data_IF_980282201866
#
_entry.id   IF_980282201866
#
_cell.length_a   1.000
_cell.length_b   1.000
_cell.length_c   1.000
_cell.angle_alpha   90.00
_cell.angle_beta   90.00
_cell.angle_gamma   90.00
#
_symmetry.space_group_name_H-M   'P 1'
#
loop_
_entity.id
_entity.type
_entity.pdbx_description
1 polymer ?
#
# COMPACT_ATOMS: atom_id res chain seq x y z
N UNK A 1 -21.64 -27.97 38.20
CA UNK A 1 -19.67 -28.61 38.12
C UNK A 1 -19.32 -29.60 37.05
N UNK A 2 -18.86 -28.84 35.95
CA UNK A 2 -18.38 -29.67 35.03
C UNK A 2 -18.17 -29.39 33.42
N UNK A 3 -17.38 -28.30 33.50
CA UNK A 3 -17.35 -27.12 32.75
C UNK A 3 -15.97 -26.47 32.77
N UNK A 4 -14.94 -27.36 33.40
CA UNK A 4 -13.54 -26.67 33.80
C UNK A 4 -12.57 -27.45 33.84
N UNK A 5 -12.26 -28.88 33.24
CA UNK A 5 -10.69 -29.34 33.28
C UNK A 5 -10.64 -29.83 31.40
N UNK A 6 -11.29 -29.75 30.59
CA UNK A 6 -11.25 -30.05 29.40
C UNK A 6 -10.62 -29.07 28.21
N UNK A 7 -10.74 -27.78 28.88
CA UNK A 7 -10.52 -26.41 28.16
C UNK A 7 -9.25 -25.90 28.60
N UNK A 8 -8.33 -25.93 29.44
CA UNK A 8 -7.22 -25.61 30.34
C UNK A 8 -5.95 -26.15 30.04
N UNK A 9 -5.90 -27.71 29.32
CA UNK A 9 -4.89 -28.43 29.78
C UNK A 9 -4.29 -28.32 28.18
N UNK A 10 -4.93 -28.20 26.91
CA UNK A 10 -4.72 -27.83 25.99
C UNK A 10 -4.06 -27.33 25.11
N UNK A 11 -4.41 -25.86 25.90
CA UNK A 11 -3.52 -24.95 25.67
C UNK A 11 -2.41 -24.62 26.33
N UNK A 12 -1.73 -24.76 26.77
CA UNK A 12 -0.13 -24.85 26.98
C UNK A 12 0.93 -24.47 25.91
N UNK A 13 0.66 -23.81 25.08
CA UNK A 13 1.46 -22.84 24.00
C UNK A 13 1.59 -23.21 22.56
N UNK A 14 0.40 -23.86 21.95
CA UNK A 14 0.78 -24.08 20.32
C UNK A 14 1.00 -22.50 20.01
N UNK A 15 1.66 -22.52 19.47
CA UNK A 15 2.07 -21.51 18.94
C UNK A 15 1.01 -20.73 17.91
N UNK A 16 0.04 -21.67 17.57
CA UNK A 16 -1.27 -21.64 16.74
C UNK A 16 -2.13 -22.21 17.70
N UNK A 17 -3.10 -21.99 18.28
CA UNK A 17 -3.85 -22.77 19.12
C UNK A 17 -5.14 -23.56 18.20
N UNK A 18 -5.24 -24.89 18.49
CA UNK A 18 -6.46 -25.83 17.64
C UNK A 18 -7.50 -25.29 17.49
N UNK A 19 -8.04 -24.12 18.02
CA UNK A 19 -9.29 -24.10 17.76
C UNK A 19 -9.72 -22.84 16.11
N UNK A 20 -7.98 -22.46 15.84
CA UNK A 20 -7.81 -21.33 14.61
C UNK A 20 -7.45 -22.16 13.63
N UNK A 21 -7.13 -23.37 13.95
CA UNK A 21 -6.97 -24.79 12.62
C UNK A 21 -8.35 -25.07 12.57
N UNK A 22 -8.72 -25.70 13.11
CA UNK A 22 -10.36 -26.33 12.95
C UNK A 22 -10.90 -25.16 12.27
N UNK A 23 -10.91 -24.06 12.64
CA UNK A 23 -11.95 -22.93 11.93
C UNK A 23 -11.51 -22.79 10.40
N UNK A 24 -9.93 -22.65 10.04
CA UNK A 24 -9.76 -22.58 8.68
C UNK A 24 -10.18 -23.57 8.19
N UNK A 25 -9.36 -24.96 8.61
CA UNK A 25 -9.81 -26.16 7.85
C UNK A 25 -11.45 -26.26 7.65
N UNK A 26 -12.66 -25.85 8.45
CA UNK A 26 -14.08 -26.17 8.22
C UNK A 26 -14.64 -25.09 7.11
N UNK A 27 -13.37 -24.20 6.41
CA UNK A 27 -13.76 -23.19 5.79
C UNK A 27 -14.39 -23.62 4.23
N UNK A 28 -13.61 -25.73 4.20
CA UNK A 28 -14.26 -26.44 2.94
C UNK A 28 -15.83 -26.92 3.45
N UNK A 29 -16.09 -26.85 4.08
CA UNK A 29 -17.76 -26.99 4.42
C UNK A 29 -18.68 -25.80 3.80
N UNK A 30 -17.95 -25.06 3.46
CA UNK A 30 -19.13 -24.26 2.54
C UNK A 30 -18.70 -24.32 1.40
N UNK A 31 -19.55 -24.63 0.41
CA UNK A 31 -19.33 -25.37 -1.06
C UNK A 31 -19.20 -24.01 -2.04
N UNK A 32 -20.07 -23.28 -1.42
CA UNK A 32 -19.91 -21.76 -2.12
C UNK A 32 -19.32 -20.64 -1.68
N UNK A 33 -18.44 -20.54 -0.90
CA UNK A 33 -17.07 -19.95 -0.19
C UNK A 33 -16.24 -19.33 -1.07
N UNK A 34 -16.48 -18.09 -1.94
CA UNK A 34 -15.70 -17.51 -3.07
C UNK A 34 -15.19 -16.60 -2.93
N UNK A 35 -15.46 -15.51 -1.35
CA UNK A 35 -14.45 -14.47 -0.83
C UNK A 35 -14.43 -14.49 0.37
N UNK A 36 -12.95 -14.31 0.63
CA UNK A 36 -12.08 -14.23 1.95
C UNK A 36 -11.49 -13.22 2.41
N UNK A 37 -12.27 -12.90 3.61
CA UNK A 37 -11.26 -11.72 4.18
C UNK A 37 -11.01 -12.18 5.34
N UNK A 38 -9.43 -11.52 5.58
CA UNK A 38 -8.75 -12.30 6.83
C UNK A 38 -7.72 -11.01 7.42
N UNK A 39 -8.40 -10.58 8.66
CA UNK A 39 -8.26 -9.57 9.10
C UNK A 39 -7.01 -9.38 10.46
N UNK A 40 -6.07 -9.64 10.52
CA UNK A 40 -4.92 -9.79 11.49
C UNK A 40 -4.72 -8.17 12.60
N UNK A 41 -4.67 -8.12 13.93
CA UNK A 41 -4.22 -7.25 14.46
C UNK A 41 -3.68 -5.97 13.46
N UNK A 42 -3.72 -5.00 14.39
CA UNK A 42 -3.23 -3.54 13.27
C UNK A 42 -1.66 -3.69 13.86
N UNK A 43 -0.85 -4.36 14.64
CA UNK A 43 0.05 -4.31 15.35
C UNK A 43 1.33 -5.43 15.50
N UNK A 44 2.28 -5.52 14.55
CA UNK A 44 3.33 -6.59 14.08
C UNK A 44 4.67 -5.68 14.87
N UNK A 45 5.36 -7.16 15.29
CA UNK A 45 6.76 -7.02 15.73
C UNK A 45 7.72 -7.84 15.07
N UNK A 46 8.78 -7.58 14.69
CA UNK A 46 10.07 -8.83 14.02
C UNK A 46 11.12 -8.36 14.53
N UNK A 47 11.62 -7.33 14.89
CA UNK A 47 12.85 -6.82 15.17
C UNK A 47 12.79 -6.05 16.50
N UNK A 48 11.80 -5.62 16.88
CA UNK A 48 11.45 -4.42 18.43
C UNK A 48 11.19 -5.70 19.03
N UNK A 49 12.06 -5.61 20.61
CA UNK A 49 11.97 -6.74 21.63
C UNK A 49 10.94 -5.79 22.71
N UNK A 50 10.90 -4.36 21.98
CA UNK A 50 9.87 -3.80 23.66
C UNK A 50 8.51 -3.80 23.70
N UNK A 51 7.88 -4.06 22.56
CA UNK A 51 6.57 -4.15 22.23
C UNK A 51 6.26 -5.21 21.56
N UNK A 52 5.54 -6.91 22.99
CA UNK A 52 5.51 -7.91 22.05
C UNK A 52 3.65 -7.70 21.42
N UNK A 53 3.86 -7.68 20.31
CA UNK A 53 2.48 -7.87 19.60
C UNK A 53 1.49 -8.91 20.08
N UNK A 54 0.27 -8.23 19.87
CA UNK A 54 -0.62 -9.49 20.55
C UNK A 54 -0.76 -10.62 19.39
N UNK A 55 0.11 -10.97 18.48
CA UNK A 55 -0.16 -11.84 17.29
C UNK A 55 1.10 -12.03 16.96
N UNK A 56 2.49 -13.09 17.53
CA UNK A 56 3.73 -12.66 17.06
C UNK A 56 4.01 -13.78 15.57
N UNK A 57 4.92 -13.09 15.23
CA UNK A 57 5.29 -13.48 13.90
C UNK A 57 5.10 -15.06 13.40
N UNK A 58 5.19 -15.29 14.35
CA UNK A 58 5.03 -17.31 13.62
C UNK A 58 3.58 -17.53 13.58
N UNK A 59 2.81 -17.14 14.54
CA UNK A 59 1.39 -17.28 14.55
C UNK A 59 0.70 -16.85 13.29
N UNK A 60 1.25 -15.03 12.91
CA UNK A 60 0.46 -14.84 11.41
C UNK A 60 0.99 -15.60 10.67
N UNK A 61 2.12 -16.26 10.16
CA UNK A 61 2.79 -17.13 9.36
C UNK A 61 2.00 -18.04 9.21
N UNK A 62 1.96 -18.80 10.12
CA UNK A 62 1.13 -20.40 10.32
C UNK A 62 -0.98 -20.18 10.07
N UNK A 63 -1.08 -18.90 10.57
CA UNK A 63 -2.27 -18.61 10.18
C UNK A 63 -2.55 -18.25 8.83
N UNK A 64 -1.39 -17.68 7.77
CA UNK A 64 -1.72 -17.39 6.41
C UNK A 64 -1.72 -19.00 5.93
N UNK A 65 -0.79 -19.48 6.09
CA UNK A 65 0.10 -20.92 5.33
C UNK A 65 -1.67 -21.88 5.62
N UNK A 66 -2.27 -21.66 6.44
CA UNK A 66 -3.32 -22.27 6.59
C UNK A 66 -4.27 -21.53 5.80
N UNK A 67 -4.36 -20.98 5.81
CA UNK A 67 -5.32 -20.02 4.44
C UNK A 67 -5.84 -20.20 3.33
N UNK A 68 -3.87 -20.08 3.12
CA UNK A 68 -3.58 -20.14 1.89
C UNK A 68 -3.92 -21.58 1.37
N UNK A 69 -3.45 -22.37 1.91
CA UNK A 69 -4.01 -23.84 1.86
C UNK A 69 -5.41 -24.96 1.75
N UNK A 70 -6.47 -23.63 2.43
CA UNK A 70 -7.51 -23.55 2.38
C UNK A 70 -8.38 -22.87 1.10
N UNK A 71 -7.76 -22.23 0.59
CA UNK A 71 -8.55 -21.93 -0.66
C UNK A 71 -7.66 -22.40 -1.99
N UNK A 72 -6.63 -22.92 -1.49
CA UNK A 72 -6.05 -23.76 -2.38
C UNK A 72 -7.04 -25.25 -2.80
N UNK A 73 -7.50 -25.66 -1.95
CA UNK A 73 -8.27 -26.87 -1.69
C UNK A 73 -9.52 -26.85 -2.20
N UNK A 74 -10.27 -25.71 -1.78
CA UNK A 74 -11.56 -25.48 -2.40
C UNK A 74 -12.47 -26.22 -3.69
N UNK A 75 -13.18 -26.92 -3.49
CA UNK A 75 -13.97 -27.61 -5.20
C UNK A 75 -14.20 -26.34 -5.90
N UNK A 76 -14.73 -25.21 -5.64
CA UNK A 76 -14.49 -23.98 -6.65
C UNK A 76 -13.51 -23.10 -6.28
N UNK A 77 -12.75 -22.54 -7.38
CA UNK A 77 -11.67 -21.71 -7.07
C UNK A 77 -12.24 -20.31 -6.31
N UNK A 78 -11.45 -19.70 -5.76
CA UNK A 78 -11.76 -18.78 -5.07
C UNK A 78 -11.80 -16.95 -5.84
N UNK A 79 -12.94 -16.50 -5.79
CA UNK A 79 -12.99 -15.42 -6.43
C UNK A 79 -11.91 -14.10 -6.21
N UNK A 80 -12.30 -14.03 -4.14
CA UNK A 80 -11.85 -12.47 -3.81
C UNK A 80 -11.11 -12.98 -2.97
N UNK A 81 -9.65 -12.39 -2.39
CA UNK A 81 -9.15 -12.78 -0.94
C UNK A 81 -8.93 -11.17 -1.12
N UNK A 82 -9.08 -10.80 0.43
CA UNK A 82 -8.66 -9.63 1.39
C UNK A 82 -7.93 -10.29 2.42
N UNK A 83 -6.59 -9.28 2.36
CA UNK A 83 -5.70 -9.73 3.91
C UNK A 83 -5.29 -8.08 4.17
N UNK A 84 -6.16 -7.95 5.43
CA UNK A 84 -6.10 -6.83 6.35
C UNK A 84 -5.15 -6.38 7.13
N UNK A 85 -4.25 -6.08 7.59
CA UNK A 85 -3.45 -5.82 8.26
C UNK A 85 -1.89 -7.06 8.22
N UNK A 86 -2.02 -7.35 6.89
CA UNK A 86 -1.26 -8.45 6.78
C UNK A 86 0.33 -8.22 6.87
N UNK A 87 0.90 -8.46 7.76
CA UNK A 87 2.20 -8.39 8.06
C UNK A 87 3.68 -8.16 6.73
N UNK A 88 4.47 -7.32 6.42
CA UNK A 88 4.81 -7.29 5.09
C UNK A 88 6.64 -8.55 4.88
N UNK A 89 5.84 -9.55 4.93
CA UNK A 89 6.59 -10.69 5.40
C UNK A 89 6.15 -11.67 3.93
N UNK A 90 6.61 -12.09 2.74
CA UNK A 90 6.53 -13.09 2.20
C UNK A 90 6.70 -14.64 2.43
N UNK A 91 6.21 -15.32 2.04
CA UNK A 91 6.78 -17.01 2.09
C UNK A 91 7.87 -17.30 2.10
N UNK A 92 8.70 -17.57 2.17
CA UNK A 92 10.37 -17.43 1.64
C UNK A 92 10.43 -19.23 1.58
N UNK A 93 9.29 -20.18 1.66
CA UNK A 93 9.73 -21.74 1.40
C UNK A 93 8.72 -21.65 0.25
N UNK A 94 9.47 -22.81 -0.52
CA UNK A 94 8.93 -22.92 -2.19
C UNK A 94 7.71 -23.76 -2.24
N UNK A 95 7.41 -24.46 -1.16
CA UNK A 95 5.84 -25.22 -1.27
C UNK A 95 4.76 -24.08 -0.71
N UNK A 96 4.93 -23.33 0.20
CA UNK A 96 4.35 -22.48 0.79
C UNK A 96 3.78 -21.65 -0.30
N UNK A 97 5.15 -20.56 -1.27
CA UNK A 97 4.77 -19.85 -2.50
C UNK A 97 4.47 -20.50 -4.14
N UNK A 98 4.16 -22.04 -3.60
CA UNK A 98 3.63 -22.56 -4.77
C UNK A 98 2.04 -22.81 -4.35
N UNK A 99 1.32 -23.29 -3.17
CA UNK A 99 0.52 -22.88 -2.72
C UNK A 99 -0.15 -21.24 -3.18
N UNK A 100 0.55 -20.43 -2.44
CA UNK A 100 -0.06 -18.79 -2.77
C UNK A 100 -0.33 -18.82 -4.15
N UNK A 101 0.59 -19.07 -4.99
CA UNK A 101 0.40 -18.64 -6.25
C UNK A 101 -0.61 -19.84 -7.38
N UNK A 102 -1.07 -20.82 -6.37
CA UNK A 102 -2.43 -21.57 -6.89
C UNK A 102 -3.55 -20.95 -6.21
N UNK A 103 -3.39 -20.31 -4.65
CA UNK A 103 -4.83 -19.79 -4.34
C UNK A 103 -4.97 -17.96 -5.03
N UNK A 104 -4.10 -17.47 -5.56
CA UNK A 104 -3.86 -16.30 -5.64
C UNK A 104 -4.51 -16.52 -7.52
N UNK A 105 -3.83 -17.33 -8.04
CA UNK A 105 -3.90 -17.43 -9.92
C UNK A 105 -5.53 -17.39 -10.43
N UNK A 106 -6.55 -17.47 -9.55
CA UNK A 106 -7.65 -17.48 -10.05
C UNK A 106 -8.41 -16.48 -9.43
N UNK A 107 -8.09 -15.93 -8.78
CA UNK A 107 -8.35 -14.19 -8.06
C UNK A 107 -9.10 -13.34 -9.12
N UNK A 108 -10.23 -12.53 -8.87
CA UNK A 108 -10.91 -11.39 -9.91
C UNK A 108 -11.10 -9.87 -8.77
N UNK A 109 -10.54 -10.37 -7.53
CA UNK A 109 -10.28 -9.46 -6.68
C UNK A 109 -9.11 -9.72 -5.92
N UNK A 110 -8.24 -8.55 -5.42
CA UNK A 110 -7.15 -9.18 -4.28
C UNK A 110 -6.83 -7.79 -3.60
N UNK A 111 -7.14 -8.01 -2.18
CA UNK A 111 -7.01 -6.64 -1.12
C UNK A 111 -5.92 -6.83 -0.92
N UNK A 112 -4.40 -5.95 -0.78
CA UNK A 112 -3.85 -6.39 0.15
C UNK A 112 -3.48 -5.16 1.07
N UNK A 113 -3.47 -5.34 2.67
CA UNK A 113 -3.53 -4.06 3.39
C UNK A 113 -2.28 -4.41 4.31
N UNK A 114 -0.89 -3.64 3.66
CA UNK A 114 0.63 -3.82 4.22
C UNK A 114 0.95 -3.09 5.19
N UNK A 115 0.71 -4.49 6.54
CA UNK A 115 1.15 -3.50 8.08
C UNK A 115 2.83 -3.83 7.86
N UNK A 116 3.34 -2.76 8.02
CA UNK A 116 4.40 -2.80 8.53
C UNK A 116 4.81 -2.46 10.21
N UNK A 117 6.23 -3.01 10.47
CA UNK A 117 6.34 -2.81 11.64
C UNK A 117 6.70 -1.70 12.16
N UNK A 118 6.18 -0.89 13.28
CA UNK A 118 6.76 0.82 13.53
C UNK A 118 7.13 0.83 15.20
N UNK A 119 8.11 1.49 14.88
CA UNK A 119 8.72 1.91 15.78
C UNK A 119 8.10 3.47 16.99
N UNK A 120 7.86 2.89 17.78
CA UNK A 120 6.67 3.99 18.26
C UNK A 120 7.77 5.14 18.83
N UNK A 121 7.55 6.53 18.39
CA UNK A 121 8.80 7.46 18.60
C UNK A 121 9.25 7.68 17.90
N UNK A 122 9.54 6.87 17.20
CA UNK A 122 10.83 6.91 15.68
C UNK A 122 10.36 6.62 14.34
N UNK A 123 9.40 7.07 13.70
CA UNK A 123 8.74 6.77 12.30
C UNK A 123 9.76 6.30 11.25
N UNK A 124 10.45 7.08 11.44
CA UNK A 124 12.13 7.32 10.71
C UNK A 124 12.61 6.06 10.46
N UNK A 125 12.60 5.48 11.29
CA UNK A 125 13.35 4.26 11.43
C UNK A 125 12.39 2.99 10.92
N UNK A 126 11.30 2.93 10.49
CA UNK A 126 10.14 2.02 10.01
C UNK A 126 10.61 2.06 8.56
N UNK A 127 11.15 2.67 7.79
CA UNK A 127 11.58 2.91 6.15
C UNK A 127 13.21 1.92 6.23
N UNK A 128 13.63 1.85 7.52
CA UNK A 128 15.38 1.13 7.02
C UNK A 128 14.99 0.27 7.77
N UNK A 129 13.58 -0.61 7.72
CA UNK A 129 13.37 -2.60 7.69
C UNK A 129 13.75 -2.95 6.77
N UNK A 130 14.17 -3.78 6.41
CA UNK A 130 15.11 -4.68 5.33
C UNK A 130 13.47 -5.78 5.20
N UNK A 131 12.24 -5.70 5.48
CA UNK A 131 11.08 -6.55 5.31
C UNK A 131 10.76 -5.52 4.17
N UNK A 132 10.30 -4.31 4.56
CA UNK A 132 9.38 -3.61 3.82
C UNK A 132 9.75 -3.57 2.40
N UNK A 133 11.30 -3.44 2.06
CA UNK A 133 11.78 -3.30 0.97
C UNK A 133 12.03 -4.83 0.31
N UNK A 134 12.02 -5.87 0.67
CA UNK A 134 11.83 -6.77 0.32
C UNK A 134 10.20 -7.21 -0.10
N UNK A 135 9.58 -6.93 1.10
CA UNK A 135 8.43 -7.71 0.73
C UNK A 135 7.81 -7.00 -0.85
N UNK A 136 8.39 -5.35 -1.00
CA UNK A 136 7.32 -4.41 -2.08
C UNK A 136 7.82 -5.04 -3.32
N UNK A 137 9.56 -5.25 -3.15
CA UNK A 137 10.04 -5.41 -4.66
C UNK A 137 9.62 -7.20 -4.80
N UNK A 138 9.16 -8.00 -4.38
CA UNK A 138 8.67 -9.40 -4.81
C UNK A 138 7.15 -9.20 -4.84
N UNK A 139 6.42 -8.13 -4.26
CA UNK A 139 4.79 -8.32 -4.55
C UNK A 139 4.41 -8.51 -5.73
N UNK A 140 5.12 -8.00 -7.12
CA UNK A 140 4.64 -7.70 -8.22
C UNK A 140 4.47 -9.45 -8.55
N UNK A 141 5.85 -10.26 -8.36
CA UNK A 141 6.08 -11.71 -8.61
C UNK A 141 5.37 -12.65 -8.07
N UNK A 142 5.25 -12.16 -6.40
CA UNK A 142 4.93 -13.44 -5.61
C UNK A 142 3.00 -12.66 -5.75
N UNK A 143 2.78 -11.93 -5.94
CA UNK A 143 0.82 -11.62 -5.23
C UNK A 143 0.49 -11.01 -6.16
N UNK A 144 0.85 -10.86 -7.71
CA UNK A 144 0.28 -9.72 -8.37
C UNK A 144 0.83 -10.53 -9.94
N UNK A 145 1.36 -11.34 -10.16
CA UNK A 145 1.69 -12.13 -11.59
C UNK A 145 0.97 -13.12 -11.54
N UNK A 146 0.66 -13.98 -10.72
CA UNK A 146 -0.26 -14.98 -11.12
C UNK A 146 -1.60 -14.85 -11.26
N UNK A 147 -2.40 -13.67 -10.54
CA UNK A 147 -3.39 -12.84 -10.99
C UNK A 147 -3.89 -12.40 -11.97
N UNK A 148 -2.66 -12.05 -12.80
CA UNK A 148 -2.73 -10.90 -13.86
C UNK A 148 -3.48 -11.12 -15.23
N UNK A 149 -4.28 -12.18 -15.25
CA UNK A 149 -4.58 -12.27 -16.50
C UNK A 149 -6.49 -12.38 -15.84
N UNK A 150 -6.83 -12.74 -14.61
CA UNK A 150 -8.41 -12.87 -14.12
C UNK A 150 -8.63 -11.66 -13.00
N UNK A 151 -7.72 -11.06 -12.83
CA UNK A 151 -7.57 -9.90 -11.77
C UNK A 151 -8.84 -8.60 -12.50
N UNK A 152 -10.09 -8.05 -11.35
CA UNK A 152 -10.88 -7.13 -11.97
C UNK A 152 -10.49 -5.87 -10.88
N UNK A 153 -10.13 -6.04 -9.63
CA UNK A 153 -10.20 -5.33 -8.53
C UNK A 153 -8.77 -5.66 -7.68
N UNK A 154 -8.04 -4.67 -7.77
CA UNK A 154 -6.86 -4.50 -6.68
C UNK A 154 -6.83 -3.28 -5.74
N UNK A 155 -6.47 -3.63 -4.96
CA UNK A 155 -6.05 -2.69 -3.34
C UNK A 155 -4.89 -3.18 -3.53
N UNK A 156 -4.00 -2.05 -3.02
CA UNK A 156 -2.85 -2.00 -2.21
C UNK A 156 -2.48 -0.86 -1.79
N UNK A 157 -3.02 -1.33 -0.13
CA UNK A 157 -2.53 -0.22 0.83
C UNK A 157 -1.24 -0.65 1.90
N UNK A 158 -0.85 0.34 2.47
CA UNK A 158 0.92 0.16 3.19
C UNK A 158 0.01 1.06 4.04
N UNK A 159 0.72 0.57 5.44
CA UNK A 159 1.15 1.71 7.05
C UNK A 159 1.91 2.67 6.55
N UNK A 160 2.96 2.51 5.74
CA UNK A 160 4.06 3.03 4.61
C UNK A 160 3.91 3.59 4.05
N UNK A 161 4.05 5.41 3.32
CA UNK A 161 4.11 5.39 2.03
C UNK A 161 5.09 4.21 0.97
N UNK A 162 4.47 4.19 0.38
CA UNK A 162 5.50 3.39 -0.87
C UNK A 162 5.60 3.47 -2.30
N UNK A 163 5.89 3.15 -3.18
CA UNK A 163 6.21 3.22 -4.25
C UNK A 163 7.46 3.68 -4.79
N UNK A 164 8.11 4.95 -4.08
CA UNK A 164 9.28 5.69 -4.01
C UNK A 164 10.42 4.40 -3.08
N UNK A 165 9.96 4.68 -1.88
CA UNK A 165 10.87 3.97 -1.12
C UNK A 165 10.28 3.37 0.31
N UNK A 166 9.83 2.27 0.32
CA UNK A 166 10.22 1.01 -0.19
C UNK A 166 9.78 1.23 -1.55
N UNK A 167 10.54 0.93 -3.04
CA UNK A 167 10.23 0.56 -4.17
C UNK A 167 9.04 -0.31 -4.18
N UNK A 168 7.90 0.27 -5.33
CA UNK A 168 6.99 -0.65 -6.16
C UNK A 168 7.00 -0.22 -7.23
N UNK A 169 7.70 -1.41 -8.03
CA UNK A 169 7.99 -1.23 -9.65
C UNK A 169 7.03 -2.49 -10.28
N UNK A 170 6.07 -1.45 -10.85
CA UNK A 170 5.11 -2.42 -11.69
C UNK A 170 5.00 -2.20 -13.16
N UNK A 171 5.92 -1.70 -13.54
CA UNK A 171 6.15 -1.37 -15.32
C UNK A 171 5.92 -2.54 -16.32
N UNK A 172 6.65 -3.49 -15.93
CA UNK A 172 6.50 -5.16 -16.24
C UNK A 172 5.21 -5.66 -15.87
N UNK A 173 4.29 -5.39 -15.33
CA UNK A 173 3.17 -5.57 -15.01
C UNK A 173 1.64 -5.24 -15.20
N UNK A 174 0.86 -6.00 -15.85
CA UNK A 174 -0.35 -5.70 -16.93
C UNK A 174 -1.42 -6.49 -16.45
N UNK A 175 -2.93 -5.61 -16.36
CA UNK A 175 -3.98 -6.42 -15.81
C UNK A 175 -5.33 -6.31 -16.55
N UNK A 176 -4.86 -6.83 -17.66
CA UNK A 176 -6.22 -6.67 -19.12
C UNK A 176 -7.76 -6.47 -18.36
N UNK A 177 -8.23 -7.01 -17.45
CA UNK A 177 -9.20 -6.99 -17.17
C UNK A 177 -9.81 -5.83 -15.94
N UNK A 178 -8.54 -5.00 -15.36
CA UNK A 178 -8.49 -4.70 -14.04
C UNK A 178 -10.13 -3.17 -14.48
N UNK A 179 -10.81 -3.59 -13.32
CA UNK A 179 -11.66 -2.30 -13.46
C UNK A 179 -12.18 -1.82 -12.21
N UNK A 180 -11.13 -1.80 -10.86
CA UNK A 180 -11.27 -1.21 -10.24
C UNK A 180 -9.35 -1.38 -9.82
N UNK A 181 -9.51 -0.10 -9.24
CA UNK A 181 -7.64 -0.10 -8.69
C UNK A 181 -8.14 1.11 -7.24
N UNK A 182 -7.14 0.75 -5.94
CA UNK A 182 -6.89 1.67 -4.94
C UNK A 182 -6.05 1.52 -4.86
N UNK A 183 -5.11 3.13 -3.86
CA UNK A 183 -3.90 2.72 -4.11
C UNK A 183 -4.09 3.89 -2.45
N UNK A 184 -3.50 3.16 -1.45
CA UNK A 184 -3.55 3.81 -0.22
C UNK A 184 -1.85 4.17 0.48
N UNK A 185 -1.97 5.39 0.49
CA UNK A 185 -0.47 5.92 1.14
C UNK A 185 0.86 5.57 -0.18
N UNK A 186 0.23 5.78 -1.40
CA UNK A 186 1.42 4.98 -2.35
C UNK A 186 1.73 6.65 -2.82
N UNK A 187 2.93 6.52 -3.10
CA UNK A 187 3.92 7.76 -3.54
C UNK A 187 3.87 8.09 -5.07
N UNK A 188 3.94 8.95 -5.34
CA UNK A 188 4.34 9.69 -7.00
C UNK A 188 6.06 9.75 -7.22
N UNK A 189 6.47 9.34 -7.96
CA UNK A 189 8.08 10.25 -8.31
C UNK A 189 8.46 10.24 -9.59
N UNK A 190 7.97 9.73 -10.39
CA UNK A 190 7.86 9.56 -12.32
C UNK A 190 6.85 9.16 -13.04
N UNK A 191 7.06 9.63 -14.27
CA UNK A 191 5.86 9.34 -15.11
C UNK A 191 5.39 7.99 -15.48
N UNK A 192 6.19 6.89 -15.72
CA UNK A 192 5.63 5.69 -15.18
C UNK A 192 5.07 5.15 -14.43
N UNK A 193 4.96 5.93 -13.31
CA UNK A 193 3.90 5.15 -12.59
C UNK A 193 2.22 5.70 -13.05
N UNK A 194 2.47 6.99 -13.38
CA UNK A 194 0.99 7.40 -14.22
C UNK A 194 0.58 6.64 -15.34
N UNK A 195 1.45 6.52 -16.20
CA UNK A 195 1.43 5.47 -17.37
C UNK A 195 1.25 4.18 -16.81
N UNK A 196 1.59 3.26 -16.16
CA UNK A 196 0.56 2.44 -15.40
C UNK A 196 -0.75 2.16 -15.40
N UNK A 197 -0.78 2.99 -14.39
CA UNK A 197 -2.32 3.49 -14.54
C UNK A 197 -3.11 3.63 -15.99
N UNK A 198 -2.91 4.79 -16.25
CA UNK A 198 -3.30 5.08 -17.75
C UNK A 198 -3.64 3.59 -18.74
N UNK A 199 -2.53 2.87 -18.85
CA UNK A 199 -2.47 1.76 -19.27
C UNK A 199 -3.93 1.03 -19.31
N UNK A 200 -4.99 0.77 -18.28
CA UNK A 200 -5.78 0.02 -17.73
C UNK A 200 -7.03 0.81 -18.52
N UNK A 201 -6.46 2.31 -19.02
CA UNK A 201 -7.98 3.24 -19.72
C UNK A 201 -9.05 2.48 -20.00
N UNK A 202 -8.86 1.17 -21.32
CA UNK A 202 -9.84 0.47 -21.98
C UNK A 202 -11.19 -0.37 -20.73
N UNK A 203 -10.54 -0.50 -19.61
CA UNK A 203 -11.47 -1.50 -18.46
C UNK A 203 -11.19 -0.85 -17.14
N UNK A 204 -10.71 0.18 -17.22
CA UNK A 204 -10.59 0.73 -15.79
C UNK A 204 -11.64 1.58 -15.22
N UNK A 205 -12.79 1.57 -14.12
CA UNK A 205 -13.98 1.88 -14.31
C UNK A 205 -14.35 2.61 -12.77
N UNK A 206 -13.31 2.28 -12.12
CA UNK A 206 -12.87 3.05 -10.45
C UNK A 206 -11.93 3.04 -10.18
N UNK A 207 -11.48 4.26 -9.54
CA UNK A 207 -10.08 4.55 -9.14
C UNK A 207 -10.39 5.41 -7.74
N UNK A 208 -9.42 4.93 -7.08
CA UNK A 208 -9.36 5.17 -5.37
C UNK A 208 -8.16 5.54 -5.16
N UNK A 209 -8.11 6.51 -4.71
CA UNK A 209 -6.81 7.27 -4.42
C UNK A 209 -7.00 7.97 -2.68
N UNK A 210 -5.99 7.27 -1.85
CA UNK A 210 -6.55 7.18 -0.24
C UNK A 210 -4.98 7.77 0.74
N UNK A 211 -5.11 8.82 0.38
CA UNK A 211 -3.59 9.60 1.32
C UNK A 211 -2.38 9.38 0.39
N UNK A 212 -2.85 9.58 -1.21
CA UNK A 212 -1.79 8.81 -2.46
C UNK A 212 -1.04 10.49 -2.06
N UNK A 213 0.29 10.61 -2.51
CA UNK A 213 1.48 11.75 -2.71
C UNK A 213 2.16 11.80 -3.90
N UNK A 214 2.35 12.93 -3.88
CA UNK A 214 3.69 13.23 -5.18
C UNK A 214 4.59 13.42 -4.57
N UNK A 215 5.67 12.74 -4.60
CA UNK A 215 7.17 13.58 -4.27
C UNK A 215 7.59 13.94 -5.24
N UNK A 216 7.70 15.40 -5.45
CA UNK A 216 8.03 16.42 -5.36
C UNK A 216 9.80 16.42 -5.50
N UNK A 217 10.23 16.93 -4.24
CA UNK A 217 11.37 16.80 -4.44
C UNK A 217 12.15 15.38 -3.45
N UNK A 218 12.69 14.28 -3.88
CA UNK A 218 13.52 13.04 -3.49
C UNK A 218 14.33 13.24 -2.58
N UNK A 219 15.46 12.94 -1.70
CA UNK A 219 16.95 12.99 -1.45
C UNK A 219 17.07 11.44 -0.61
N UNK A 220 17.89 10.72 -1.30
CA UNK A 220 18.54 9.22 -0.27
C UNK A 220 19.74 8.76 -0.81
N UNK A 221 19.92 8.23 0.04
CA UNK A 221 22.17 7.23 0.32
C UNK A 221 21.14 6.14 -0.29
N UNK A 222 20.15 5.30 -0.21
CA UNK A 222 20.14 4.18 -0.64
C UNK A 222 19.44 4.26 -2.02
N UNK A 223 20.12 3.90 -3.17
CA UNK A 223 19.67 4.23 -4.09
C UNK A 223 19.41 2.84 -5.15
N UNK A 224 19.37 1.74 -4.42
CA UNK A 224 19.20 0.61 -4.91
C UNK A 224 17.62 -0.09 -4.33
N UNK A 225 17.38 0.27 -3.19
CA UNK A 225 16.21 0.25 -2.89
C UNK A 225 14.45 1.29 -3.02
N UNK A 226 15.06 2.41 -4.09
CA UNK A 226 14.25 3.11 -4.29
C UNK A 226 13.73 3.38 -5.81
N UNK A 227 12.79 3.59 -6.39
CA UNK A 227 12.10 3.48 -7.62
C UNK A 227 12.81 4.03 -8.56
N UNK A 228 13.76 5.31 -8.56
CA UNK A 228 14.33 6.03 -9.48
C UNK A 228 15.79 4.86 -9.44
N UNK A 229 16.11 5.10 -10.91
CA UNK A 229 17.69 4.58 -10.87
C UNK A 229 18.42 5.55 -10.79
N UNK A 230 20.07 5.21 -10.54
CA UNK A 230 21.42 6.24 -10.36
C UNK A 230 21.03 7.11 -11.18
N UNK A 231 20.70 6.78 -12.83
CA UNK A 231 21.06 8.01 -13.66
C UNK A 231 19.64 8.64 -13.36
N UNK A 232 19.01 8.68 -12.68
CA UNK A 232 17.83 9.92 -13.05
C UNK A 232 17.90 10.63 -11.87
N UNK A 233 19.25 10.55 -10.86
CA UNK A 233 19.65 11.29 -9.69
C UNK A 233 20.65 11.92 -9.91
N UNK A 234 21.12 13.32 -8.94
CA UNK A 234 22.12 14.13 -9.46
C UNK A 234 22.88 14.07 -7.86
N UNK A 235 23.94 14.17 -7.74
CA UNK A 235 24.63 14.27 -6.61
C UNK A 235 24.24 15.62 -5.60
N UNK A 236 23.81 15.28 -4.35
CA UNK A 236 23.93 16.24 -3.43
C UNK A 236 25.39 16.75 -3.25
N UNK A 237 25.45 17.64 -2.60
CA UNK A 237 26.47 18.27 -2.52
C UNK A 237 27.32 18.32 -1.46
N UNK A 238 26.81 17.03 -0.38
CA UNK A 238 27.25 16.97 0.83
C UNK A 238 27.36 15.39 0.90
N UNK A 239 28.85 14.89 2.02
CA UNK A 239 28.78 13.12 2.22
C UNK A 239 27.87 13.76 3.13
N UNK A 240 27.26 11.91 3.63
CA UNK A 240 27.19 11.40 4.70
C UNK A 240 28.21 11.67 5.93
N UNK A 241 28.42 10.67 7.09
CA UNK A 241 29.52 10.57 8.16
C UNK A 241 30.43 9.12 7.35
N UNK A 242 29.51 8.42 6.73
CA UNK A 242 30.37 7.31 6.25
C UNK A 242 31.10 7.58 4.74
N UNK A 243 30.75 9.04 4.25
CA UNK A 243 31.46 9.55 3.03
C UNK A 243 30.34 9.20 1.44
N UNK A 244 29.44 8.81 1.87
CA UNK A 244 28.16 8.29 0.64
C UNK A 244 27.46 9.80 0.32
N UNK A 245 27.01 9.94 -0.81
CA UNK A 245 26.13 10.76 -1.61
C UNK A 245 25.06 10.94 -1.76
N UNK A 246 24.66 11.56 -1.46
CA UNK A 246 23.17 11.64 -1.64
C UNK A 246 22.74 12.03 -2.79
N UNK A 247 21.89 11.17 -2.97
CA UNK A 247 20.88 10.78 -4.44
C UNK A 247 19.82 12.43 -4.39
N UNK A 248 19.90 12.73 -5.65
CA UNK A 248 18.58 14.11 -5.52
C UNK A 248 17.94 14.06 -6.93
N UNK A 249 16.59 13.87 -6.75
CA UNK A 249 16.15 14.27 -7.69
C UNK A 249 14.19 15.15 -7.88
N UNK A 250 14.19 15.94 -8.70
CA UNK A 250 12.77 16.70 -8.56
C UNK A 250 12.04 16.31 -9.74
N UNK A 251 10.65 15.88 -9.22
CA UNK A 251 9.27 15.78 -9.84
C UNK A 251 8.81 16.94 -9.91
N UNK A 252 8.36 16.84 -11.42
CA UNK A 252 7.54 18.44 -11.83
C UNK A 252 6.33 18.53 -11.87
N UNK A 253 6.12 16.72 -12.32
CA UNK A 253 4.57 17.00 -12.59
C UNK A 253 3.00 17.05 -10.91
N UNK A 254 2.07 17.49 -11.20
CA UNK A 254 1.31 17.93 -10.29
C UNK A 254 0.14 17.38 -10.00
N UNK A 255 -0.99 17.52 -9.06
CA UNK A 255 -1.69 16.46 -9.16
C UNK A 255 -2.83 16.81 -9.60
N UNK A 256 -2.72 18.24 -10.53
CA UNK A 256 -3.48 18.57 -11.40
C UNK A 256 -3.37 18.09 -13.25
N UNK A 257 -1.76 18.12 -12.98
CA UNK A 257 -1.49 16.83 -14.28
C UNK A 257 -1.86 15.22 -14.34
N UNK A 258 -2.00 14.85 -12.97
CA UNK A 258 -2.67 13.09 -12.46
C UNK A 258 -4.04 13.84 -13.06
N UNK A 259 -4.77 14.61 -12.80
CA UNK A 259 -6.32 14.92 -13.00
C UNK A 259 -6.78 14.90 -14.43
N UNK A 260 -6.16 15.62 -15.02
CA UNK A 260 -6.16 15.91 -16.54
C UNK A 260 -6.09 14.74 -17.47
N UNK A 261 -4.79 14.08 -17.04
CA UNK A 261 -4.34 13.13 -17.30
C UNK A 261 -5.18 11.53 -16.94
N UNK A 262 -6.17 11.60 -16.00
CA UNK A 262 -7.14 10.39 -15.76
C UNK A 262 -8.63 10.79 -16.57
N UNK A 263 -8.46 12.19 -16.53
CA UNK A 263 -9.91 12.94 -17.03
C UNK A 263 -9.91 12.49 -18.41
N UNK A 264 -8.57 12.57 -19.54
CA UNK A 264 -8.48 11.94 -20.77
C UNK A 264 -8.23 10.68 -20.90
N UNK A 265 -7.33 10.23 -20.27
CA UNK A 265 -6.76 8.80 -20.83
C UNK A 265 -7.66 7.35 -20.04
N UNK A 266 -8.91 7.65 -19.23
CA UNK A 266 -9.19 6.82 -18.56
C UNK A 266 -10.55 7.16 -18.65
N UNK A 267 -11.17 6.21 -20.09
CA UNK A 267 -12.78 6.62 -20.57
C UNK A 267 -13.55 5.97 -20.13
N UNK A 268 -13.24 5.13 -19.85
CA UNK A 268 -14.22 4.25 -18.59
C UNK A 268 -14.82 4.04 -17.03
N UNK A 269 -14.01 5.55 -17.05
CA UNK A 269 -13.88 5.93 -15.85
C UNK A 269 -15.09 6.39 -15.11
N UNK A 270 -15.95 5.80 -13.95
CA UNK A 270 -17.45 6.20 -13.71
C UNK A 270 -17.60 6.71 -12.23
N UNK A 271 -16.37 5.92 -11.63
CA UNK A 271 -16.26 6.58 -10.30
C UNK A 271 -14.76 6.82 -9.77
N UNK A 272 -14.49 7.78 -9.14
CA UNK A 272 -13.26 8.77 -8.84
C UNK A 272 -13.59 9.07 -7.08
N UNK A 273 -12.18 8.81 -6.30
CA UNK A 273 -12.56 9.17 -5.06
C UNK A 273 -11.01 9.52 -4.64
N UNK A 274 -10.58 10.62 -4.38
CA UNK A 274 -9.32 11.01 -4.09
C UNK A 274 -9.77 11.94 -2.77
N UNK A 275 -8.40 11.70 -1.66
CA UNK A 275 -8.44 12.21 -0.53
C UNK A 275 -8.06 11.21 0.63
N UNK A 276 -9.00 11.70 2.09
CA UNK A 276 -8.64 10.40 3.09
C UNK A 276 -9.60 9.69 3.80
N UNK A 277 -9.51 8.43 3.75
CA UNK A 277 -10.68 7.59 4.90
C UNK A 277 -10.83 8.33 5.96
N UNK A 278 -11.79 8.42 6.62
CA UNK A 278 -12.01 9.01 8.00
C UNK A 278 -11.87 8.03 9.01
N UNK A 279 -11.54 6.01 9.00
CA UNK A 279 -10.81 5.42 9.97
C UNK A 279 -9.20 5.44 9.38
N UNK A 280 -8.89 6.06 8.76
CA UNK A 280 -6.96 5.91 8.20
C UNK A 280 -6.87 6.11 10.08
N UNK A 281 -5.68 5.31 10.03
CA UNK A 281 -4.99 5.45 11.60
C UNK A 281 -5.53 5.20 13.04
N UNK A 282 -7.12 4.51 12.65
CA UNK A 282 -7.97 3.95 13.80
C UNK A 282 -7.27 2.93 14.73
N UNK A 283 -8.11 2.83 15.19
CA UNK A 283 -7.74 0.94 16.41
C UNK A 283 -7.60 -0.21 15.40
N UNK A 284 -8.28 -0.06 14.05
CA UNK A 284 -8.23 -1.40 13.83
C UNK A 284 -7.39 -1.24 12.18
N UNK A 285 -6.33 -0.23 12.23
CA UNK A 285 -5.20 -0.39 11.06
C UNK A 285 -5.90 0.39 9.93
N UNK A 286 -5.26 -0.46 8.67
CA UNK A 286 -5.84 0.05 7.44
C UNK A 286 -7.40 -0.27 7.20
N UNK A 287 -7.82 1.07 6.79
CA UNK A 287 -9.50 1.10 6.52
C UNK A 287 -9.72 0.53 5.16
N UNK A 288 -10.46 -1.03 5.67
CA UNK A 288 -10.52 -1.92 4.51
C UNK A 288 -12.00 -1.84 4.64
N UNK A 289 -12.32 -1.77 2.93
CA UNK A 289 -13.56 -2.17 2.56
C UNK A 289 -14.17 -0.46 2.35
N UNK A 290 -13.63 0.47 2.65
CA UNK A 290 -13.64 1.72 3.31
C UNK A 290 -13.69 2.90 1.72
N UNK A 291 -13.28 2.48 0.82
CA UNK A 291 -12.92 3.02 -0.55
C UNK A 291 -13.91 4.02 -1.15
N UNK A 292 -15.16 4.00 -1.32
CA UNK A 292 -16.59 4.52 -1.39
C UNK A 292 -16.07 5.47 -0.64
N UNK A 293 -16.24 5.26 0.65
CA UNK A 293 -16.08 6.38 1.87
C UNK A 293 -14.81 7.48 2.02
N UNK A 294 -13.94 7.38 1.13
CA UNK A 294 -13.27 8.39 1.46
C UNK A 294 -13.10 9.49 0.94
N UNK A 295 -13.39 10.75 2.20
CA UNK A 295 -13.58 12.22 2.06
C UNK A 295 -12.74 12.62 0.98
N UNK A 296 -13.53 13.44 0.04
CA UNK A 296 -12.71 14.61 -1.09
C UNK A 296 -12.01 15.30 -0.31
N UNK A 297 -10.92 15.33 -0.45
CA UNK A 297 -10.10 16.36 -0.26
C UNK A 297 -8.20 16.90 -0.76
N UNK A 298 -8.16 18.25 -0.81
CA UNK A 298 -6.86 18.67 -0.91
C UNK A 298 -6.22 19.24 0.10
N UNK A 299 -5.43 18.22 0.97
CA UNK A 299 -4.81 18.23 2.13
C UNK A 299 -3.14 18.91 1.99
N UNK A 300 -2.85 19.33 3.16
CA UNK A 300 -1.15 19.42 2.87
C UNK A 300 -0.79 18.42 2.07
N UNK A 301 -1.07 17.22 2.63
CA UNK A 301 0.17 16.40 2.52
C UNK A 301 -0.05 15.92 1.15
N UNK A 302 -0.33 16.15 0.20
CA UNK A 302 -0.48 16.28 -1.51
C UNK A 302 1.10 16.17 -1.96
N UNK A 303 1.63 16.73 -1.64
CA UNK A 303 3.12 16.87 -2.36
C UNK A 303 3.82 17.05 -0.77
N UNK A 304 5.11 15.96 -1.14
CA UNK A 304 5.75 16.15 0.39
C UNK A 304 7.15 15.41 -0.52
N UNK A 305 8.09 16.45 0.49
CA UNK A 305 9.49 15.65 0.23
C UNK A 305 10.00 14.73 0.83
N UNK A 306 10.67 14.17 0.50
CA UNK A 306 11.29 12.63 1.16
C UNK A 306 12.71 13.09 1.29
N UNK A 307 13.05 12.98 2.58
CA UNK A 307 14.96 12.48 2.72
C UNK A 307 14.67 11.89 3.77
N UNK A 308 15.83 10.93 2.99
CA UNK A 308 16.97 9.61 4.15
C UNK A 308 16.80 10.14 5.41
N UNK A 309 16.38 9.33 6.68
CA UNK A 309 16.55 9.37 8.05
C UNK A 309 15.27 10.05 8.34
N UNK A 310 14.09 10.80 7.34
CA UNK A 310 13.06 11.83 8.15
C UNK A 310 11.87 10.90 7.66
N UNK A 311 11.82 10.26 6.22
CA UNK A 311 10.65 9.66 5.12
C UNK A 311 10.34 11.57 4.53
N UNK A 312 8.88 10.90 4.25
CA UNK A 312 8.01 11.95 3.31
C UNK A 312 7.42 13.05 4.66
N UNK A 313 7.24 13.79 4.29
CA UNK A 313 6.96 15.30 4.95
C UNK A 313 6.56 16.51 4.02
N UNK A 314 5.49 17.04 4.73
CA UNK A 314 5.15 18.29 3.81
C UNK A 314 5.77 19.52 4.63
N UNK A 315 6.28 19.03 5.46
CA UNK A 315 6.85 20.57 6.71
C UNK A 315 8.28 20.71 6.25
N UNK A 316 9.07 20.18 5.04
CA UNK A 316 10.14 20.37 5.04
C UNK A 316 10.42 21.04 4.01
N UNK A 317 10.89 22.40 4.70
CA UNK A 317 11.63 23.70 3.81
C UNK A 317 12.92 23.94 3.46
N UNK A 318 13.83 22.71 4.00
CA UNK A 318 15.60 22.51 3.50
C UNK A 318 15.85 21.16 3.23
N UNK A 319 17.11 21.36 2.98
CA UNK A 319 17.59 20.13 3.07
C UNK A 319 18.21 19.68 4.41
N UNK A 320 18.52 18.66 5.00
CA UNK A 320 19.19 18.70 5.91
C UNK A 320 20.65 18.25 5.84
N UNK A 321 21.37 18.84 6.64
CA UNK A 321 22.54 19.11 6.61
C UNK A 321 23.44 20.16 5.56
N UNK A 322 22.52 21.04 5.15
CA UNK A 322 22.88 21.48 4.17
C UNK A 322 23.31 23.44 4.48
N UNK A 323 23.81 24.12 3.42
CA UNK A 323 23.99 25.82 3.73
C UNK A 323 22.60 26.36 4.02
N UNK A 324 22.32 27.08 4.86
CA UNK A 324 21.18 28.11 4.70
C UNK A 324 20.28 28.58 3.72
N UNK A 325 21.25 28.18 2.05
CA UNK A 325 20.82 28.79 1.53
C UNK A 325 19.54 27.23 0.12
N UNK A 326 19.87 26.23 0.15
CA UNK A 326 19.03 25.10 -0.45
C UNK A 326 17.69 25.02 0.05
N UNK A 327 16.91 25.97 0.05
CA UNK A 327 15.55 25.90 0.57
C UNK A 327 14.43 25.10 -0.61
N UNK A 328 13.77 24.19 -0.20
CA UNK A 328 13.04 23.49 -0.74
C UNK A 328 11.14 24.04 -0.50
N UNK A 329 10.82 24.63 -1.85
CA UNK A 329 9.72 25.16 -1.95
C UNK A 329 8.70 24.41 -2.10
N UNK A 330 7.32 24.36 -1.50
CA UNK A 330 6.06 23.39 -1.55
C UNK A 330 5.55 24.28 -2.91
N UNK A 331 4.48 23.09 -3.67
CA UNK A 331 4.30 23.86 -4.91
C UNK A 331 2.65 24.51 -4.55
N UNK A 332 2.90 25.88 -4.84
CA UNK A 332 1.71 26.75 -5.21
C UNK A 332 0.92 26.40 -6.31
N UNK A 333 0.08 25.28 -6.23
CA UNK A 333 -0.83 25.16 -7.27
C UNK A 333 -1.68 24.43 -6.84
N UNK A 334 -2.36 24.72 -5.39
CA UNK A 334 -3.72 24.23 -5.06
C UNK A 334 -4.97 24.93 -6.14
N UNK A 335 -4.92 26.01 -6.98
CA UNK A 335 -6.33 26.35 -7.35
C UNK A 335 -5.99 25.48 -9.05
N UNK A 336 -5.08 25.47 -9.45
CA UNK A 336 -5.01 24.43 -10.38
C UNK A 336 -5.20 22.81 -10.33
N UNK A 337 -5.03 22.28 -9.11
CA UNK A 337 -5.34 21.11 -8.53
C UNK A 337 -6.79 20.74 -8.35
N UNK A 338 -7.41 22.14 -7.48
CA UNK A 338 -8.80 22.18 -7.56
C UNK A 338 -9.83 21.84 -8.54
N UNK A 339 -9.26 23.19 -9.87
CA UNK A 339 -10.29 22.91 -11.07
C UNK A 339 -9.86 22.01 -11.94
N UNK A 340 -8.80 21.32 -12.10
CA UNK A 340 -8.81 19.92 -12.59
C UNK A 340 -9.46 18.40 -11.67
N UNK A 341 -9.35 18.71 -10.76
CA UNK A 341 -10.33 17.61 -9.64
C UNK A 341 -11.97 17.77 -9.91
N UNK A 342 -12.41 18.67 -10.08
CA UNK A 342 -13.39 19.44 -10.57
C UNK A 342 -13.91 18.95 -12.12
N UNK A 343 -13.13 19.16 -12.78
CA UNK A 343 -13.39 18.65 -14.46
C UNK A 343 -13.47 16.91 -14.26
N UNK A 344 -12.52 16.24 -13.54
CA UNK A 344 -12.48 15.14 -13.88
C UNK A 344 -13.41 14.71 -12.91
N UNK A 345 -13.93 14.88 -11.92
CA UNK A 345 -15.49 14.84 -10.89
C UNK A 345 -17.13 15.23 -11.97
N UNK A 346 -16.37 16.33 -12.58
CA UNK A 346 -17.91 16.21 -13.57
C UNK A 346 -17.79 15.36 -14.34
N UNK A 347 -17.10 14.81 -15.01
CA UNK A 347 -17.27 13.94 -15.99
C UNK A 347 -17.41 12.56 -15.56
N UNK A 348 -17.27 12.28 -14.26
CA UNK A 348 -17.76 11.01 -13.72
C UNK A 348 -18.90 11.30 -12.86
N UNK A 349 -19.69 11.85 -13.45
CA UNK A 349 -20.87 13.11 -12.84
C UNK A 349 -21.05 12.91 -11.30
N UNK A 350 -19.71 12.97 -10.52
CA UNK A 350 -19.59 13.41 -9.33
C UNK A 350 -19.28 15.18 -9.19
N UNK A 351 -20.22 15.50 -7.92
CA UNK A 351 -19.69 16.83 -7.72
C UNK A 351 -19.22 17.11 -6.43
N UNK A 352 -18.86 18.26 -6.05
CA UNK A 352 -18.71 18.51 -4.65
C UNK A 352 -18.37 20.30 -4.61
N UNK A 353 -18.28 20.36 -3.06
CA UNK A 353 -18.33 22.03 -2.93
C UNK A 353 -17.16 22.10 -2.75
N UNK A 354 -16.07 23.22 -3.32
CA UNK A 354 -14.71 23.83 -2.88
C UNK A 354 -14.70 23.99 -1.41
N UNK A 355 -15.54 24.38 -0.85
CA UNK A 355 -15.49 24.94 0.85
C UNK A 355 -14.57 23.48 1.38
N UNK A 356 -15.74 21.96 1.14
CA UNK A 356 -15.70 21.06 1.24
C UNK A 356 -14.53 20.67 1.41
N UNK A 357 -13.97 20.56 -0.06
CA UNK A 357 -12.87 19.96 -0.28
C UNK A 357 -11.48 20.26 0.04
N UNK A 358 -11.06 21.95 0.33
CA UNK A 358 -10.24 22.52 0.87
C UNK A 358 -10.15 22.69 2.30
N UNK A 359 -9.47 21.49 2.56
CA UNK A 359 -9.27 21.72 4.09
C UNK A 359 -8.89 23.17 4.93
N UNK A 360 -9.65 23.93 5.45
CA UNK A 360 -9.08 25.03 6.14
C UNK A 360 -8.27 24.37 7.32
N UNK A 361 -7.18 24.67 7.05
CA UNK A 361 -6.26 24.25 8.25
C UNK A 361 -6.30 25.31 9.09
#
# INVERSE_FOLDING_TARGET
>A
MLLQEWQVKADEDPILPGRFIRLVQNLKMFPNLRNLNVRFHPRCGLEQPYNSPPQSFEFRSRIMALVLSSLASFAQPAHALGLQNYQNINPDDTETVSILKQAVGNLRSLRLGILNECCEGNGEIDLTYQQAHTFTRELPSVWLEPASSTLRQLTLYSTLYFGFYPKLDLRDIRFPNLQSLSLGNYSFVHDTQLDWILSHGPTLQRLYMDDCAILYEVGIYDKDNCYLSPAEMHPGPKRNLFGEVHGRASYSKRWHDYFRAFQEGLPQLRHFRFGSSPDWWDNSGIPFEMETEIRISLSMELYLVFCDGFGPSPYMDRWLGENDDDTVSYPECQAEDMDALEALLSKTGQAVDRADVLECD
#
